data_IF_656741634981
#
_entry.id   IF_656741634981
#
_cell.length_a   1.000
_cell.length_b   1.000
_cell.length_c   1.000
_cell.angle_alpha   90.00
_cell.angle_beta   90.00
_cell.angle_gamma   90.00
#
_symmetry.space_group_name_H-M   'P 1'
#
loop_
_entity.id
_entity.type
_entity.pdbx_description
1 polymer ?
#
# COMPACT_ATOMS: atom_id res chain seq x y z
N UNK A 1 -17.83 -16.93 2.25
CA UNK A 1 -18.21 -15.64 1.79
C UNK A 1 -18.29 -15.43 0.69
N UNK A 2 -19.34 -15.34 -0.32
CA UNK A 2 -18.85 -15.01 -1.49
C UNK A 2 -18.90 -13.35 -1.76
N UNK A 3 -18.33 -12.75 -3.00
CA UNK A 3 -17.89 -11.64 -3.00
C UNK A 3 -19.09 -10.81 -3.66
N UNK A 4 -19.74 -9.26 -2.49
CA UNK A 4 -21.15 -9.47 -3.45
C UNK A 4 -20.50 -7.60 -3.66
N UNK A 5 -21.66 -6.58 -3.84
CA UNK A 5 -21.26 -5.89 -4.63
C UNK A 5 -20.73 -4.69 -3.68
N UNK A 6 -19.99 -4.27 -3.83
CA UNK A 6 -18.97 -3.34 -2.79
C UNK A 6 -17.16 -3.83 -2.95
N UNK A 7 -17.57 -5.10 -3.47
CA UNK A 7 -16.02 -5.44 -3.49
C UNK A 7 -15.55 -4.94 -4.64
N UNK A 8 -14.34 -4.72 -5.21
CA UNK A 8 -13.85 -4.82 -6.65
C UNK A 8 -12.90 -6.10 -7.04
N UNK A 9 -12.90 -6.93 -7.84
CA UNK A 9 -12.30 -7.86 -8.74
C UNK A 9 -11.68 -7.29 -9.85
N UNK A 10 -10.49 -6.83 -10.11
CA UNK A 10 -9.95 -6.02 -11.12
C UNK A 10 -9.39 -6.95 -12.06
N UNK A 11 -9.49 -7.16 -13.58
CA UNK A 11 -8.34 -8.03 -14.49
C UNK A 11 -7.65 -7.27 -15.38
N UNK A 12 -6.37 -7.54 -15.06
CA UNK A 12 -5.35 -6.79 -16.15
C UNK A 12 -4.68 -7.87 -17.47
N UNK A 13 -5.80 -8.86 -17.94
CA UNK A 13 -5.80 -9.57 -19.02
C UNK A 13 -5.50 -8.76 -20.03
N UNK A 14 -5.94 -7.84 -20.55
CA UNK A 14 -6.09 -6.53 -21.46
C UNK A 14 -5.34 -5.46 -21.24
N UNK A 15 -5.23 -4.86 -22.84
CA UNK A 15 -4.31 -3.13 -22.29
C UNK A 15 -5.65 -2.14 -21.65
N UNK A 16 -7.17 -2.23 -21.85
CA UNK A 16 -8.11 -1.61 -21.42
C UNK A 16 -8.09 -2.15 -19.64
N UNK A 17 -7.83 -3.29 -19.89
CA UNK A 17 -8.66 -3.75 -18.01
C UNK A 17 -7.84 -3.51 -17.08
N UNK A 18 -6.18 -3.46 -17.70
CA UNK A 18 -5.12 -2.94 -17.05
C UNK A 18 -5.06 -1.80 -17.11
N UNK A 19 -5.18 -0.69 -17.58
CA UNK A 19 -5.57 0.75 -17.49
C UNK A 19 -6.57 1.13 -16.97
N UNK A 20 -7.83 0.29 -16.51
CA UNK A 20 -8.63 0.87 -15.51
C UNK A 20 -8.53 0.10 -14.06
N UNK A 21 -8.06 -0.85 -13.97
CA UNK A 21 -7.35 -1.56 -12.47
C UNK A 21 -6.46 -0.36 -12.18
N UNK A 22 -5.51 0.30 -13.31
CA UNK A 22 -4.39 1.09 -12.54
C UNK A 22 -5.48 2.59 -11.99
N UNK A 23 -6.08 3.15 -12.90
CA UNK A 23 -6.60 3.97 -12.61
C UNK A 23 -7.78 3.74 -11.00
N UNK A 24 -8.07 2.95 -11.18
CA UNK A 24 -9.02 2.26 -9.75
C UNK A 24 -8.11 2.48 -8.37
N UNK A 25 -6.98 1.85 -8.67
CA UNK A 25 -6.23 1.64 -7.59
C UNK A 25 -5.30 2.98 -7.36
N UNK A 26 -5.07 4.23 -8.47
CA UNK A 26 -4.62 5.33 -8.03
C UNK A 26 -5.68 6.13 -7.60
N UNK A 27 -7.00 5.78 -7.88
CA UNK A 27 -8.35 6.97 -6.92
C UNK A 27 -8.07 6.09 -5.75
N UNK A 28 -8.04 4.98 -5.23
CA UNK A 28 -8.15 4.78 -4.13
C UNK A 28 -6.69 5.33 -2.82
N UNK A 29 -5.82 4.95 -3.56
CA UNK A 29 -4.82 5.48 -2.90
C UNK A 29 -4.73 7.21 -2.46
N UNK A 30 -5.12 7.97 -3.42
CA UNK A 30 -4.75 9.42 -3.90
C UNK A 30 -6.22 10.17 -2.49
N UNK A 31 -7.10 9.21 -2.52
CA UNK A 31 -8.48 9.68 -0.89
C UNK A 31 -8.44 8.73 -0.23
N UNK A 32 -7.76 7.90 -0.02
CA UNK A 32 -7.45 7.59 1.80
C UNK A 32 -6.07 8.00 2.32
N UNK A 33 -5.21 8.28 1.17
CA UNK A 33 -3.84 8.35 1.69
C UNK A 33 -3.38 7.35 1.82
N UNK A 34 -3.64 6.18 1.67
CA UNK A 34 -3.23 4.65 2.10
C UNK A 34 -2.34 3.71 0.76
N UNK A 35 -1.37 3.54 0.92
CA UNK A 35 -0.85 2.23 -0.23
C UNK A 35 -1.62 1.22 -0.22
N UNK A 36 -2.67 0.00 -1.64
CA UNK A 36 -2.84 -1.06 -1.48
C UNK A 36 -2.03 -1.74 -1.81
N UNK A 37 -1.76 -2.89 -1.35
CA UNK A 37 -0.97 -4.04 -1.37
C UNK A 37 0.60 -3.70 -0.87
N UNK A 38 0.57 -2.74 0.20
CA UNK A 38 1.88 -1.95 0.71
C UNK A 38 2.78 -3.25 1.32
N UNK A 39 3.83 -3.91 0.95
CA UNK A 39 3.93 -5.39 1.23
C UNK A 39 4.82 -5.09 2.79
N UNK A 40 5.48 -3.78 2.45
CA UNK A 40 6.25 -3.71 3.87
C UNK A 40 5.28 -3.20 5.05
N UNK A 41 4.49 -2.37 5.09
CA UNK A 41 3.20 -1.56 5.69
C UNK A 41 2.23 -2.98 6.26
N UNK A 42 2.24 -4.14 5.53
CA UNK A 42 1.70 -5.34 5.63
C UNK A 42 2.66 -5.81 6.94
N UNK A 43 3.92 -6.23 6.24
CA UNK A 43 4.89 -7.14 6.79
C UNK A 43 5.22 -6.48 8.45
N UNK A 44 5.16 -5.40 8.65
CA UNK A 44 5.25 -4.42 10.37
C UNK A 44 3.96 -4.85 10.97
N UNK A 45 2.28 -4.34 10.24
CA UNK A 45 1.45 -4.72 11.07
C UNK A 45 1.18 -6.39 11.54
N UNK A 46 1.59 -7.09 10.44
CA UNK A 46 1.50 -8.55 11.08
C UNK A 46 2.69 -8.94 11.99
N UNK A 47 3.93 -8.18 12.13
CA UNK A 47 4.64 -8.10 13.27
C UNK A 47 5.77 -9.16 12.63
N UNK A 48 5.97 -8.64 10.97
CA UNK A 48 6.95 -9.75 10.64
C UNK A 48 8.53 -9.14 10.30
N UNK A 49 8.57 -8.09 10.38
CA UNK A 49 9.70 -7.12 10.78
C UNK A 49 9.29 -5.76 12.03
N UNK A 50 9.89 -5.52 12.43
CA UNK A 50 10.29 -4.74 13.04
C UNK A 50 10.68 -2.99 12.49
N UNK A 51 9.96 -2.02 13.34
CA UNK A 51 9.96 -0.61 12.87
C UNK A 51 11.48 -0.47 12.33
N UNK A 52 12.72 -1.22 12.80
CA UNK A 52 13.92 -0.39 12.30
C UNK A 52 14.54 -1.00 11.33
N UNK A 53 13.47 -1.91 11.17
CA UNK A 53 13.96 -2.77 9.79
C UNK A 53 13.15 -2.02 8.70
N UNK A 54 12.14 -1.53 8.44
CA UNK A 54 10.79 -0.98 7.76
C UNK A 54 11.92 0.69 7.61
N UNK A 55 12.63 0.90 8.64
CA UNK A 55 13.47 1.87 8.62
C UNK A 55 14.43 2.02 7.59
N UNK A 56 14.93 0.63 7.61
CA UNK A 56 16.33 0.59 6.95
C UNK A 56 15.73 0.61 5.16
N UNK A 57 14.33 -0.40 5.81
CA UNK A 57 14.29 0.04 4.24
C UNK A 57 13.39 0.64 3.40
N UNK A 58 12.89 1.16 3.77
CA UNK A 58 12.46 2.76 3.45
C UNK A 58 13.73 4.03 3.25
N UNK A 59 14.77 3.70 3.91
CA UNK A 59 16.44 4.59 3.62
C UNK A 59 16.21 4.49 2.16
N UNK A 60 16.78 3.54 1.55
CA UNK A 60 17.02 3.96 0.05
C UNK A 60 15.67 4.97 -1.01
N UNK A 61 14.70 4.91 -0.18
CA UNK A 61 13.98 5.47 -0.83
C UNK A 61 13.12 6.37 -0.50
N UNK A 62 13.76 7.32 0.25
CA UNK A 62 13.25 8.40 1.23
C UNK A 62 12.95 10.10 0.24
N UNK A 63 13.15 9.61 -0.75
CA UNK A 63 13.36 10.66 -1.70
C UNK A 63 12.27 10.75 -2.67
N UNK A 64 11.67 9.76 -2.26
CA UNK A 64 10.45 9.22 -3.17
C UNK A 64 9.28 8.83 -2.39
N UNK A 65 7.86 9.48 -3.03
CA UNK A 65 6.20 8.99 -2.44
C UNK A 65 6.56 7.91 -1.75
N UNK A 66 6.92 6.88 -2.07
CA UNK A 66 6.91 4.97 -1.59
C UNK A 66 7.53 5.40 -0.71
N UNK A 67 8.99 5.71 -0.37
CA UNK A 67 9.58 5.66 0.83
C UNK A 67 9.00 6.70 2.32
N UNK A 68 8.49 7.45 1.75
CA UNK A 68 7.96 8.94 2.81
C UNK A 68 7.14 8.34 3.66
N UNK A 69 6.10 7.60 2.49
CA UNK A 69 5.11 6.94 2.81
C UNK A 69 5.19 5.17 4.09
N UNK A 70 6.29 4.40 3.76
CA UNK A 70 7.04 3.81 5.06
C UNK A 70 7.20 4.20 6.31
N UNK A 71 7.62 5.33 6.29
CA UNK A 71 7.55 6.42 7.38
C UNK A 71 6.54 6.47 8.17
N UNK A 72 5.98 6.99 7.32
CA UNK A 72 4.96 7.91 8.15
C UNK A 72 3.96 6.16 8.39
N UNK A 73 3.79 5.30 8.23
CA UNK A 73 3.03 3.97 8.39
C UNK A 73 3.74 3.64 10.04
N UNK A 74 5.17 3.56 10.05
CA UNK A 74 5.86 3.71 11.58
C UNK A 74 5.43 4.89 12.19
N UNK A 75 5.23 5.70 11.99
CA UNK A 75 5.00 6.35 13.27
C UNK A 75 3.29 6.47 13.43
N UNK A 76 2.43 5.97 12.43
CA UNK A 76 0.95 5.63 12.88
C UNK A 76 0.60 4.35 13.87
N UNK A 77 1.36 3.76 13.69
CA UNK A 77 1.24 2.43 14.52
C UNK A 77 2.69 2.60 15.84
N UNK A 78 3.48 3.70 15.89
CA UNK A 78 4.10 3.80 16.99
C UNK A 78 3.05 4.60 17.87
N UNK A 79 1.95 5.04 17.58
CA UNK A 79 0.74 5.80 18.32
C UNK A 79 -0.07 5.15 18.78
N UNK A 80 -0.44 3.92 18.56
CA UNK A 80 -0.96 2.40 18.60
C UNK A 80 -0.62 1.97 20.14
#
# INVERSE_FOLDING_TARGET
QLLGRGFAWLDTGTHDSLSEASTFIEVIEKRQGLKVACLEGIALRQGWISPEEMKALAGPMQKNQYGQYLLKVIDELSIK
#
